data_IF_758879841309
#
_entry.id   IF_758879841309
#
_cell.length_a   1.000
_cell.length_b   1.000
_cell.length_c   1.000
_cell.angle_alpha   90.00
_cell.angle_beta   90.00
_cell.angle_gamma   90.00
#
_symmetry.space_group_name_H-M   'P 1'
#
loop_
_entity.id
_entity.type
_entity.pdbx_description
1 polymer ?
#
# COMPACT_ATOMS: atom_id res chain seq x y z
N UNK A 1 -10.15 -4.50 -6.85
CA UNK A 1 -10.05 -5.60 -5.92
C UNK A 1 -11.14 -6.56 -6.75
N UNK A 2 -10.19 -7.80 -7.37
CA UNK A 2 -11.02 -8.47 -8.24
C UNK A 2 -11.63 -9.98 -7.69
N UNK A 3 -11.03 -10.36 -6.29
CA UNK A 3 -11.76 -11.50 -5.47
C UNK A 3 -11.21 -11.78 -4.66
N UNK A 4 -11.45 -12.47 -3.51
CA UNK A 4 -10.42 -13.04 -2.64
C UNK A 4 -9.10 -13.35 -2.34
N UNK A 5 -8.29 -12.97 -1.75
CA UNK A 5 -7.10 -12.93 -1.97
C UNK A 5 -5.89 -14.65 -1.94
N UNK A 6 -7.05 -15.66 -1.43
CA UNK A 6 -6.45 -16.94 -1.51
C UNK A 6 -7.50 -18.07 -2.34
N UNK A 7 -7.71 -17.22 -3.27
CA UNK A 7 -8.49 -18.11 -4.09
C UNK A 7 -7.77 -18.71 -5.19
N UNK A 8 -6.80 -18.04 -5.58
CA UNK A 8 -5.89 -19.01 -6.64
C UNK A 8 -4.53 -19.70 -5.64
N UNK A 9 -3.78 -21.18 -5.99
CA UNK A 9 -3.38 -20.98 -5.49
C UNK A 9 -1.33 -20.53 -5.68
N UNK A 10 -1.03 -20.33 -4.89
CA UNK A 10 0.61 -19.54 -4.40
C UNK A 10 2.20 -20.31 -4.32
N UNK A 11 2.65 -20.01 -4.62
CA UNK A 11 3.84 -20.79 -4.97
C UNK A 11 4.20 -19.99 -3.35
N UNK A 12 5.98 -20.89 -3.00
CA UNK A 12 6.47 -19.94 -2.11
C UNK A 12 6.95 -18.31 -2.07
N UNK A 13 6.36 -18.04 -2.81
CA UNK A 13 7.48 -16.44 -3.65
C UNK A 13 5.95 -16.13 -3.65
N UNK A 14 4.75 -16.14 -3.42
CA UNK A 14 3.85 -15.46 -3.43
C UNK A 14 3.34 -15.24 -5.04
N UNK A 15 4.00 -16.05 -6.09
CA UNK A 15 3.59 -15.93 -7.54
C UNK A 15 2.62 -17.13 -7.42
N UNK A 16 1.30 -17.06 -8.78
CA UNK A 16 0.66 -18.03 -9.20
C UNK A 16 1.33 -19.66 -9.34
N UNK A 17 0.78 -20.77 -8.69
CA UNK A 17 0.95 -21.87 -9.74
C UNK A 17 -0.13 -22.08 -10.61
N UNK A 18 -0.05 -22.40 -12.18
CA UNK A 18 -0.23 -22.31 -13.02
C UNK A 18 -0.90 -23.58 -13.30
N UNK A 19 -2.05 -23.87 -14.25
CA UNK A 19 -2.48 -26.04 -14.89
C UNK A 19 -2.84 -25.25 -16.62
N UNK A 20 -2.06 -26.29 -17.16
CA UNK A 20 -2.95 -26.12 -18.43
C UNK A 20 -4.30 -26.99 -18.54
N UNK A 21 -5.01 -25.92 -19.26
CA UNK A 21 -6.47 -26.87 -19.59
C UNK A 21 -6.66 -26.43 -21.26
N UNK A 22 -7.46 -27.43 -21.40
CA UNK A 22 -7.44 -27.34 -23.13
C UNK A 22 -9.13 -26.82 -23.41
N UNK A 23 -9.63 -25.75 -23.36
CA UNK A 23 -10.59 -24.80 -23.82
C UNK A 23 -11.54 -25.74 -24.74
N UNK A 24 -12.74 -26.37 -24.54
CA UNK A 24 -13.63 -26.75 -25.31
C UNK A 24 -14.18 -26.45 -26.14
N UNK A 25 -14.36 -24.94 -26.25
CA UNK A 25 -14.45 -24.18 -27.33
C UNK A 25 -13.60 -23.62 -28.48
N UNK A 26 -12.60 -23.63 -28.30
CA UNK A 26 -11.54 -23.31 -29.22
C UNK A 26 -10.29 -24.33 -29.27
N UNK A 27 -10.37 -25.31 -28.77
CA UNK A 27 -9.42 -26.48 -29.05
C UNK A 27 -7.91 -26.23 -28.90
N UNK A 28 -8.00 -25.30 -27.90
CA UNK A 28 -5.87 -24.58 -27.73
C UNK A 28 -6.41 -24.99 -26.05
N UNK A 29 -4.93 -24.90 -25.85
CA UNK A 29 -4.29 -25.08 -24.65
C UNK A 29 -3.74 -23.82 -24.17
N UNK A 30 -5.14 -23.53 -23.23
CA UNK A 30 -4.61 -22.29 -22.51
C UNK A 30 -3.76 -22.51 -20.88
N UNK A 31 -2.96 -21.30 -20.40
CA UNK A 31 -2.59 -21.31 -18.68
C UNK A 31 -2.98 -20.64 -18.06
N UNK A 32 -4.00 -21.13 -17.31
CA UNK A 32 -5.22 -20.68 -16.10
C UNK A 32 -4.43 -21.07 -14.55
N UNK A 33 -4.63 -19.96 -14.07
CA UNK A 33 -4.41 -20.16 -12.37
C UNK A 33 -4.67 -21.26 -11.94
N UNK A 34 -4.21 -21.71 -10.68
CA UNK A 34 -4.84 -23.14 -10.33
C UNK A 34 -5.70 -22.71 -8.78
N UNK A 35 -6.75 -22.72 -9.10
CA UNK A 35 -7.38 -23.07 -7.97
C UNK A 35 -7.35 -23.49 -6.40
N UNK A 36 -7.47 -22.79 -5.70
CA UNK A 36 -6.99 -23.34 -4.19
C UNK A 36 -8.10 -23.94 -3.36
N UNK A 37 -7.88 -25.65 -3.42
CA UNK A 37 -8.55 -26.32 -2.72
C UNK A 37 -9.56 -26.05 -1.57
N UNK A 38 -9.16 -25.21 -0.72
CA UNK A 38 -9.84 -24.34 0.22
C UNK A 38 -10.54 -23.00 -0.31
N UNK A 39 -10.64 -23.08 -1.61
CA UNK A 39 -11.65 -22.25 -2.00
C UNK A 39 -13.26 -22.57 -1.87
N UNK A 40 -13.74 -21.68 -1.10
CA UNK A 40 -15.30 -21.91 -1.54
C UNK A 40 -15.51 -20.89 -2.46
N UNK A 41 -17.01 -20.83 -3.12
CA UNK A 41 -17.89 -19.70 -3.49
C UNK A 41 -18.45 -18.66 -2.29
N UNK A 42 -19.08 -19.53 -1.54
CA UNK A 42 -19.47 -18.82 0.06
C UNK A 42 -18.71 -17.83 0.65
N UNK A 43 -17.22 -17.93 0.72
CA UNK A 43 -15.84 -16.78 1.14
C UNK A 43 -15.60 -16.16 0.17
N UNK A 44 -15.91 -15.85 -0.78
CA UNK A 44 -16.38 -15.00 -1.89
C UNK A 44 -17.34 -13.87 -1.70
N UNK A 45 -18.35 -14.77 -1.77
CA UNK A 45 -19.69 -14.23 -1.27
C UNK A 45 -19.79 -12.57 -0.33
N UNK A 46 -19.39 -13.31 0.89
CA UNK A 46 -19.16 -12.43 2.36
C UNK A 46 -17.70 -11.53 2.35
N UNK A 47 -17.10 -11.29 1.05
CA UNK A 47 -16.01 -10.77 0.88
C UNK A 47 -15.85 -9.03 0.78
N UNK A 48 -15.61 -8.61 1.80
CA UNK A 48 -15.08 -7.17 1.61
C UNK A 48 -13.87 -6.82 0.86
N UNK A 49 -13.55 -6.02 -0.09
CA UNK A 49 -12.18 -5.90 -0.50
C UNK A 49 -11.56 -4.66 0.81
N UNK A 50 -10.24 -5.08 0.27
CA UNK A 50 -9.18 -4.24 1.59
C UNK A 50 -9.57 -3.01 1.18
N UNK A 51 -9.85 -1.85 -0.18
CA UNK A 51 -10.37 -0.79 -0.15
C UNK A 51 -11.60 -0.36 0.91
N UNK A 52 -12.08 -0.75 1.17
CA UNK A 52 -13.40 -0.87 1.82
C UNK A 52 -13.50 -1.01 3.38
N UNK A 53 -12.22 -1.62 3.64
CA UNK A 53 -11.85 -2.08 5.24
C UNK A 53 -10.66 -1.18 5.89
N UNK A 54 -11.32 -0.42 6.96
CA UNK A 54 -10.43 0.33 7.61
C UNK A 54 -9.32 -0.30 8.30
N UNK A 55 -9.09 -1.19 8.60
CA UNK A 55 -7.52 -1.85 9.04
C UNK A 55 -6.48 -0.91 7.90
N UNK A 56 -7.31 -1.44 6.43
CA UNK A 56 -6.41 -1.52 5.40
C UNK A 56 -5.91 0.24 4.82
N UNK A 57 -4.64 0.47 5.03
CA UNK A 57 -4.55 1.72 4.80
C UNK A 57 -3.96 2.00 3.58
N UNK A 58 -3.79 2.90 2.47
CA UNK A 58 -2.74 2.94 1.27
C UNK A 58 -1.59 3.88 2.09
N UNK A 59 -0.16 3.10 2.09
CA UNK A 59 1.04 3.80 2.17
C UNK A 59 1.68 4.32 1.07
N UNK A 60 2.07 5.45 0.93
CA UNK A 60 3.12 5.90 -0.19
C UNK A 60 4.07 5.55 -0.02
N UNK A 61 5.22 4.45 -1.05
CA UNK A 61 6.10 3.91 -0.38
C UNK A 61 7.24 4.93 -1.45
N UNK A 62 6.87 5.60 -2.45
CA UNK A 62 7.60 6.41 -3.14
C UNK A 62 6.89 7.82 -3.66
N UNK A 63 7.50 8.89 -3.59
CA UNK A 63 7.14 10.03 -4.46
C UNK A 63 7.12 11.17 -3.88
N UNK A 64 6.17 11.92 -4.03
CA UNK A 64 6.53 13.24 -3.12
C UNK A 64 4.85 13.42 -2.36
N UNK A 65 4.94 13.33 -1.04
CA UNK A 65 3.70 12.99 -0.21
C UNK A 65 3.62 14.40 0.73
N UNK A 66 2.80 14.62 1.09
CA UNK A 66 2.23 15.46 2.45
C UNK A 66 2.00 14.25 3.83
N UNK A 67 3.04 15.14 4.97
CA UNK A 67 3.54 14.89 5.90
C UNK A 67 3.07 15.41 6.92
N UNK A 68 3.01 15.09 8.15
CA UNK A 68 2.77 15.29 9.58
C UNK A 68 4.47 16.24 9.46
N UNK A 69 4.31 17.53 10.14
CA UNK A 69 5.95 17.75 10.93
C UNK A 69 5.65 18.28 12.37
N UNK A 70 6.38 18.70 13.19
CA UNK A 70 6.67 19.23 14.14
C UNK A 70 7.32 20.32 14.16
N UNK A 71 7.12 21.66 14.70
CA UNK A 71 8.14 23.24 14.77
C UNK A 71 9.42 23.16 14.25
N UNK A 72 10.19 21.87 14.37
CA UNK A 72 11.66 22.10 14.34
C UNK A 72 11.73 21.85 12.90
N UNK A 73 11.15 21.48 11.78
CA UNK A 73 11.20 21.56 10.43
C UNK A 73 11.34 22.83 9.30
N UNK A 74 12.35 22.73 8.69
CA UNK A 74 12.09 23.89 7.53
C UNK A 74 12.09 23.12 6.12
N UNK A 75 12.00 23.93 5.18
CA UNK A 75 12.27 23.53 3.87
C UNK A 75 13.96 23.17 3.48
N UNK A 76 14.27 22.27 3.21
CA UNK A 76 15.56 21.62 2.85
C UNK A 76 16.33 20.83 3.90
N UNK A 77 15.50 20.64 4.49
CA UNK A 77 15.79 19.87 6.27
C UNK A 77 15.25 18.00 5.75
N UNK A 78 16.08 17.55 6.53
CA UNK A 78 15.73 15.92 6.47
C UNK A 78 14.56 15.93 7.36
N UNK A 79 14.31 14.64 7.23
CA UNK A 79 13.48 13.98 8.35
C UNK A 79 13.37 12.66 8.90
N UNK A 80 13.14 12.43 10.21
CA UNK A 80 12.59 11.23 10.63
C UNK A 80 11.22 10.88 11.42
N UNK A 81 10.90 10.14 11.74
CA UNK A 81 9.52 9.89 12.39
C UNK A 81 9.86 9.73 14.07
N UNK A 82 8.72 10.75 14.47
CA UNK A 82 8.76 10.22 16.15
C UNK A 82 7.44 10.45 16.22
N UNK A 83 6.71 9.27 16.53
CA UNK A 83 5.14 8.85 16.82
C UNK A 83 4.27 9.65 15.51
N UNK A 84 4.99 9.10 14.24
CA UNK A 84 4.33 9.01 12.91
C UNK A 84 4.01 10.80 12.28
N UNK A 85 5.16 11.54 13.32
CA UNK A 85 4.98 12.76 13.19
C UNK A 85 6.89 13.09 12.59
N UNK A 86 6.49 13.64 11.03
CA UNK A 86 8.57 14.10 11.00
C UNK A 86 8.93 14.90 11.71
N UNK A 87 9.79 14.51 12.24
CA UNK A 87 10.82 15.56 13.10
C UNK A 87 12.24 15.90 12.38
N UNK A 88 12.90 17.09 12.38
CA UNK A 88 14.11 17.35 11.75
C UNK A 88 15.34 16.12 12.42
N UNK A 89 15.90 16.06 11.68
CA UNK A 89 17.23 14.76 11.45
C UNK A 89 18.18 14.99 10.75
N UNK A 90 19.36 14.51 10.57
CA UNK A 90 20.73 14.70 9.81
C UNK A 90 20.46 13.88 8.92
N UNK A 91 19.64 13.07 8.35
CA UNK A 91 19.55 11.86 7.55
C UNK A 91 17.71 11.59 7.27
N UNK A 92 17.47 11.04 6.48
CA UNK A 92 16.14 10.76 5.99
C UNK A 92 15.29 11.63 4.87
N UNK A 93 13.93 11.56 4.78
CA UNK A 93 13.37 12.06 4.04
C UNK A 93 13.81 13.31 3.62
N UNK A 94 13.54 14.11 2.13
CA UNK A 94 13.92 15.74 2.35
C UNK A 94 12.80 16.25 2.31
N UNK A 95 12.24 17.14 2.93
CA UNK A 95 11.61 18.14 2.85
C UNK A 95 11.76 18.89 1.68
N UNK A 96 11.03 19.41 0.99
CA UNK A 96 10.76 19.81 -0.41
C UNK A 96 9.97 21.48 -0.03
N UNK A 97 8.94 21.79 0.95
CA UNK A 97 8.10 22.91 1.03
C UNK A 97 7.25 22.32 2.09
N UNK A 98 6.80 23.87 2.89
CA UNK A 98 6.10 23.75 3.47
C UNK A 98 4.78 23.87 3.43
N UNK A 99 3.51 23.34 3.94
CA UNK A 99 2.51 23.51 3.16
C UNK A 99 1.52 24.15 3.99
N UNK A 100 1.90 24.10 5.31
CA UNK A 100 1.21 24.53 6.58
C UNK A 100 1.83 24.96 7.65
N UNK A 101 2.02 25.51 8.42
CA UNK A 101 2.98 26.09 9.31
C UNK A 101 2.67 25.13 10.78
N UNK A 102 3.65 24.75 12.00
CA UNK A 102 2.83 24.10 12.87
C UNK A 102 1.89 25.00 13.76
N UNK A 103 0.92 24.63 14.24
CA UNK A 103 0.10 25.08 15.18
C UNK A 103 -0.42 24.26 16.44
N UNK A 104 0.43 24.81 17.47
CA UNK A 104 0.18 24.57 18.78
C UNK A 104 -1.20 23.87 19.10
N UNK A 105 -2.26 24.20 18.42
CA UNK A 105 -3.90 23.47 18.69
C UNK A 105 -3.74 22.35 18.10
N UNK A 106 -3.04 22.46 16.79
CA UNK A 106 -3.23 21.08 15.32
C UNK A 106 -2.19 20.20 16.48
N UNK A 107 -1.11 20.63 16.82
CA UNK A 107 0.01 19.28 17.68
C UNK A 107 1.31 19.49 15.99
N UNK A 108 0.60 19.72 14.93
CA UNK A 108 1.41 19.40 13.87
C UNK A 108 1.45 20.61 12.86
N UNK A 109 2.33 21.02 11.97
CA UNK A 109 2.22 21.28 10.44
C UNK A 109 2.05 20.21 9.25
N UNK A 110 2.32 21.12 8.02
CA UNK A 110 2.29 19.70 7.26
C UNK A 110 2.97 20.69 6.19
N UNK A 111 4.18 19.74 5.55
CA UNK A 111 5.52 19.37 4.20
C UNK A 111 5.08 18.39 3.50
N UNK A 112 5.58 18.65 2.43
CA UNK A 112 6.29 18.13 1.14
C UNK A 112 6.93 17.51 1.36
N UNK A 113 7.39 16.07 1.53
CA UNK A 113 9.05 15.37 1.25
C UNK A 113 8.85 14.35 -0.03
N UNK A 114 10.23 14.12 -0.29
CA UNK A 114 10.54 13.05 -1.17
C UNK A 114 10.82 11.82 -0.47
N UNK A 115 10.26 10.23 -0.65
CA UNK A 115 10.17 9.60 -0.17
C UNK A 115 10.70 8.56 -1.76
N UNK A 116 12.14 8.11 -1.54
CA UNK A 116 12.61 7.23 -2.20
C UNK A 116 13.71 5.94 -2.09
#
# INVERSE_FOLDING_TARGET
SFGWQSRFLTNEFGGFIYESVTDEETGETIRVPKQNPDYSPALEADYEARAARDEWHIVGLSGRHYVRIDSTVNPGDYITAHNGIGTKAAEGWKVLKLTALYSPEKGYGIAIAVIK
#
